data_IF_016861176617
#
_entry.id   IF_016861176617
#
_cell.length_a   1.000
_cell.length_b   1.000
_cell.length_c   1.000
_cell.angle_alpha   90.00
_cell.angle_beta   90.00
_cell.angle_gamma   90.00
#
_symmetry.space_group_name_H-M   'P 1'
#
loop_
_entity.id
_entity.type
_entity.pdbx_description
1 polymer ?
#
# COMPACT_ATOMS: atom_id res chain seq x y z
N UNK A 1 -22.41 -15.66 4.52
CA UNK A 1 -20.71 -15.30 4.77
C UNK A 1 -20.16 -14.11 5.43
N UNK A 2 -19.33 -14.27 6.52
CA UNK A 2 -18.51 -12.95 6.96
C UNK A 2 -17.85 -12.23 6.00
N UNK A 3 -18.30 -10.78 5.75
CA UNK A 3 -18.07 -9.83 4.46
C UNK A 3 -16.64 -9.85 4.08
N UNK A 4 -15.62 -9.56 5.36
CA UNK A 4 -14.26 -9.73 4.92
C UNK A 4 -13.88 -11.33 4.05
N UNK A 5 -14.81 -12.32 4.21
CA UNK A 5 -14.39 -13.49 3.60
C UNK A 5 -15.25 -13.58 2.23
N UNK A 6 -16.34 -13.09 1.76
CA UNK A 6 -16.71 -12.36 0.95
C UNK A 6 -15.99 -11.04 0.18
N UNK A 7 -15.05 -10.56 0.97
CA UNK A 7 -13.85 -9.87 0.16
C UNK A 7 -13.18 -10.87 -0.86
N UNK A 8 -12.57 -11.64 0.33
CA UNK A 8 -11.37 -12.95 -0.09
C UNK A 8 -11.57 -13.05 -1.49
N UNK A 9 -12.92 -13.81 -1.36
CA UNK A 9 -13.67 -15.00 -2.21
C UNK A 9 -13.87 -14.17 -3.28
N UNK A 10 -14.40 -12.97 -3.45
CA UNK A 10 -14.15 -11.95 -4.60
C UNK A 10 -13.06 -12.39 -5.49
N UNK A 11 -12.15 -11.88 -4.76
CA UNK A 11 -10.61 -11.51 -4.95
C UNK A 11 -9.60 -12.64 -5.86
N UNK A 12 -10.07 -13.44 -4.91
CA UNK A 12 -9.58 -15.13 -5.20
C UNK A 12 -9.91 -15.57 -6.34
N UNK A 13 -11.63 -15.48 -6.96
CA UNK A 13 -12.22 -16.05 -7.55
C UNK A 13 -11.80 -15.31 -9.04
N UNK A 14 -12.17 -13.69 -8.64
CA UNK A 14 -11.33 -13.64 -10.09
C UNK A 14 -9.92 -13.70 -10.30
N UNK A 15 -9.14 -14.13 -9.33
CA UNK A 15 -7.60 -13.65 -9.96
C UNK A 15 -7.56 -15.35 -10.28
N UNK A 16 -8.30 -16.79 -9.92
CA UNK A 16 -7.87 -17.96 -9.93
C UNK A 16 -8.87 -18.26 -11.86
N UNK A 17 -9.57 -17.26 -12.36
CA UNK A 17 -10.33 -17.17 -12.98
C UNK A 17 -11.48 -18.06 -13.21
N UNK A 18 -11.84 -18.12 -11.84
CA UNK A 18 -12.97 -18.84 -11.21
C UNK A 18 -14.52 -18.51 -11.66
N UNK A 19 -15.54 -19.16 -11.49
CA UNK A 19 -16.94 -18.67 -12.29
C UNK A 19 -17.66 -17.95 -11.12
N UNK A 20 -18.18 -16.97 -11.50
CA UNK A 20 -19.31 -15.93 -10.20
C UNK A 20 -20.68 -16.68 -10.63
N UNK A 21 -21.20 -16.79 -8.65
CA UNK A 21 -22.61 -17.13 -9.00
C UNK A 21 -23.07 -16.34 -9.83
N UNK A 22 -24.13 -16.47 -10.47
CA UNK A 22 -24.68 -15.18 -11.34
C UNK A 22 -23.77 -14.37 -11.75
N UNK A 23 -22.69 -14.61 -12.57
CA UNK A 23 -22.15 -14.06 -13.56
C UNK A 23 -21.08 -12.76 -13.24
N UNK A 24 -20.22 -12.96 -14.09
CA UNK A 24 -19.61 -11.31 -14.04
C UNK A 24 -19.75 -10.79 -15.02
N UNK A 25 -19.94 -9.45 -14.94
CA UNK A 25 -19.79 -8.56 -16.03
C UNK A 25 -18.61 -8.09 -16.77
N UNK A 26 -18.68 -7.57 -17.59
CA UNK A 26 -17.16 -7.29 -17.96
C UNK A 26 -15.75 -7.60 -17.82
N UNK A 27 -15.80 -9.00 -17.94
CA UNK A 27 -14.77 -9.42 -17.07
C UNK A 27 -13.26 -9.77 -18.26
N UNK A 28 -13.78 -9.24 -19.09
CA UNK A 28 -12.51 -9.13 -20.76
C UNK A 28 -11.58 -7.82 -20.27
N UNK A 29 -12.95 -6.78 -19.81
CA UNK A 29 -12.71 -5.52 -19.51
C UNK A 29 -11.89 -5.34 -18.58
N UNK A 30 -12.24 -6.08 -17.59
CA UNK A 30 -11.37 -6.40 -16.00
C UNK A 30 -9.44 -6.79 -16.12
N UNK A 31 -9.80 -7.91 -16.85
CA UNK A 31 -8.46 -8.57 -17.13
C UNK A 31 -7.86 -7.44 -17.71
N UNK A 32 -8.08 -6.83 -19.18
CA UNK A 32 -7.42 -6.26 -19.63
C UNK A 32 -7.51 -4.79 -19.24
N UNK A 33 -7.69 -4.10 -18.13
CA UNK A 33 -7.53 -3.63 -16.90
C UNK A 33 -6.20 -3.54 -16.20
N UNK A 34 -5.90 -4.89 -15.96
CA UNK A 34 -4.57 -5.16 -15.29
C UNK A 34 -4.89 -5.24 -13.67
N UNK A 35 -5.40 -5.54 -13.23
CA UNK A 35 -6.05 -5.26 -11.71
C UNK A 35 -4.46 -6.02 -10.77
N UNK A 36 -3.66 -5.25 -10.61
CA UNK A 36 -2.21 -5.37 -9.97
C UNK A 36 -2.01 -4.97 -8.52
N UNK A 37 -3.43 -4.42 -8.12
CA UNK A 37 -2.83 -3.81 -6.55
C UNK A 37 -2.27 -2.45 -6.55
N UNK A 38 -1.81 -1.65 -7.73
CA UNK A 38 -0.94 -0.73 -7.23
C UNK A 38 -2.10 0.59 -7.48
N UNK A 39 -1.78 2.20 -7.13
CA UNK A 39 -2.48 2.73 -7.28
C UNK A 39 -2.74 3.46 -9.14
N UNK A 40 -1.97 3.24 -9.97
CA UNK A 40 -1.96 3.25 -11.13
C UNK A 40 -2.96 2.28 -11.83
N UNK A 41 -2.78 1.05 -11.23
CA UNK A 41 -4.54 -0.10 -11.26
C UNK A 41 -5.84 0.76 -11.33
N UNK A 42 -5.99 1.55 -9.96
CA UNK A 42 -7.58 2.30 -9.54
C UNK A 42 -7.11 3.75 -11.11
N UNK A 43 -6.41 4.31 -11.71
CA UNK A 43 -6.47 5.07 -12.79
C UNK A 43 -6.81 4.32 -13.94
N UNK A 44 -6.60 2.63 -13.73
CA UNK A 44 -7.44 2.22 -15.36
C UNK A 44 -8.91 1.91 -14.90
N UNK A 45 -8.84 1.18 -13.61
CA UNK A 45 -10.41 1.42 -13.17
C UNK A 45 -11.36 2.82 -13.54
N UNK A 46 -10.79 3.70 -13.27
CA UNK A 46 -11.49 5.07 -13.93
C UNK A 46 -11.62 4.94 -14.84
N UNK A 47 -10.53 4.64 -16.27
CA UNK A 47 -10.17 4.96 -17.68
C UNK A 47 -11.63 4.06 -17.85
N UNK A 48 -11.57 2.63 -17.54
CA UNK A 48 -12.76 1.75 -17.72
C UNK A 48 -14.35 2.30 -17.39
N UNK A 49 -14.30 2.76 -16.12
CA UNK A 49 -16.19 3.06 -15.83
C UNK A 49 -16.03 4.34 -16.76
N UNK A 50 -15.29 4.92 -16.74
CA UNK A 50 -15.60 6.27 -18.20
C UNK A 50 -16.06 6.16 -19.28
N UNK A 51 -15.26 5.02 -20.00
CA UNK A 51 -15.44 3.96 -21.06
C UNK A 51 -16.55 3.97 -20.76
N UNK A 52 -17.44 2.94 -20.28
CA UNK A 52 -18.26 2.26 -19.76
C UNK A 52 -19.71 3.29 -19.44
N UNK A 53 -19.19 4.38 -18.97
CA UNK A 53 -20.30 5.24 -18.72
C UNK A 53 -20.66 6.24 -20.25
N UNK A 54 -19.25 6.42 -20.81
CA UNK A 54 -19.84 7.32 -22.49
C UNK A 54 -20.27 6.08 -23.74
N UNK A 55 -20.26 5.15 -23.56
CA UNK A 55 -20.02 3.61 -24.40
C UNK A 55 -21.87 2.98 -24.55
N UNK A 56 -21.74 3.07 -23.16
CA UNK A 56 -23.15 1.95 -22.61
C UNK A 56 -24.58 3.21 -21.60
N UNK A 57 -23.98 4.04 -21.80
CA UNK A 57 -24.68 5.06 -21.09
C UNK A 57 -25.67 4.10 -20.01
N UNK A 58 -25.14 3.47 -18.79
CA UNK A 58 -25.81 2.83 -18.14
C UNK A 58 -27.18 3.39 -17.45
N UNK A 59 -28.37 2.97 -17.54
CA UNK A 59 -29.25 3.21 -16.35
C UNK A 59 -28.68 2.70 -14.93
N UNK A 60 -28.99 3.92 -13.82
CA UNK A 60 -28.44 3.24 -12.47
C UNK A 60 -29.05 2.12 -12.05
N UNK A 61 -30.86 2.01 -12.22
CA UNK A 61 -31.47 1.02 -11.71
C UNK A 61 -31.27 -0.31 -12.41
N UNK A 62 -31.95 -0.04 -13.52
CA UNK A 62 -31.28 -0.90 -14.79
C UNK A 62 -29.64 -1.79 -14.77
N UNK A 63 -28.89 -1.48 -14.48
CA UNK A 63 -27.81 -1.58 -14.59
C UNK A 63 -27.36 -2.34 -12.99
N UNK A 64 -27.92 -1.48 -11.60
CA UNK A 64 -27.64 -2.55 -10.43
C UNK A 64 -28.74 -3.45 -10.51
N UNK A 65 -29.50 -3.77 -11.06
CA UNK A 65 -30.84 -4.46 -10.62
C UNK A 65 -30.14 -6.12 -11.21
N UNK A 66 -29.09 -6.02 -12.01
CA UNK A 66 -28.49 -7.00 -12.74
C UNK A 66 -27.74 -8.05 -11.73
N UNK A 67 -27.46 -9.30 -11.83
CA UNK A 67 -26.36 -9.93 -10.54
C UNK A 67 -25.27 -10.00 -11.37
N UNK A 68 -24.69 -9.57 -12.42
CA UNK A 68 -23.46 -10.07 -12.85
C UNK A 68 -23.11 -8.51 -13.12
N UNK A 69 -23.77 -7.44 -13.12
CA UNK A 69 -23.31 -6.24 -12.82
C UNK A 69 -22.65 -5.76 -11.04
N UNK A 70 -23.65 -6.47 -10.39
CA UNK A 70 -23.70 -6.15 -8.91
C UNK A 70 -22.26 -6.84 -8.43
N UNK A 71 -22.18 -8.11 -8.97
CA UNK A 71 -20.78 -8.72 -8.98
C UNK A 71 -19.65 -8.18 -10.18
N UNK A 72 -19.63 -7.47 -10.66
CA UNK A 72 -18.44 -6.26 -11.31
C UNK A 72 -18.18 -5.36 -10.20
N UNK A 73 -19.28 -4.92 -9.72
CA UNK A 73 -19.13 -3.64 -8.82
C UNK A 73 -18.82 -3.74 -7.45
N UNK A 74 -19.41 -5.44 -6.76
CA UNK A 74 -18.58 -5.39 -5.55
C UNK A 74 -17.43 -5.97 -5.62
N UNK A 75 -16.80 -6.58 -6.92
CA UNK A 75 -15.48 -6.87 -7.30
C UNK A 75 -14.65 -5.84 -7.18
N UNK A 76 -14.82 -4.46 -7.90
CA UNK A 76 -14.09 -3.22 -7.71
C UNK A 76 -14.79 -2.80 -6.70
N UNK A 77 -15.56 -2.64 -5.18
CA UNK A 77 -14.86 -2.53 -4.09
C UNK A 77 -14.19 -2.70 -3.29
N UNK A 78 -14.12 -4.09 -3.59
CA UNK A 78 -13.79 -5.28 -2.59
C UNK A 78 -12.06 -4.96 -3.11
N UNK A 79 -11.90 -4.79 -4.44
CA UNK A 79 -10.54 -4.11 -5.02
C UNK A 79 -9.71 -3.05 -4.66
N UNK A 80 -10.36 -2.10 -4.86
CA UNK A 80 -10.46 -0.97 -4.83
C UNK A 80 -9.93 -0.59 -2.75
N UNK A 81 -10.84 -1.25 -2.05
CA UNK A 81 -10.55 -1.29 -0.53
C UNK A 81 -8.93 -1.89 -0.37
N UNK A 82 -8.86 -3.22 -0.99
CA UNK A 82 -7.64 -3.67 -1.02
C UNK A 82 -6.30 -2.91 -1.47
N UNK A 83 -7.00 -2.52 -2.34
CA UNK A 83 -5.28 -1.29 -2.59
C UNK A 83 -5.45 -0.23 -1.41
N UNK A 84 -6.40 -0.10 -0.97
CA UNK A 84 -6.31 1.18 0.24
C UNK A 84 -5.62 0.65 1.79
N UNK A 85 -5.98 -0.53 2.05
CA UNK A 85 -5.72 -1.42 2.98
C UNK A 85 -4.28 -1.78 2.80
N UNK A 86 -3.82 -2.23 1.69
CA UNK A 86 -2.21 -2.81 1.44
C UNK A 86 -1.65 -1.60 1.70
N UNK A 87 -1.77 -0.47 1.28
CA UNK A 87 -0.66 1.21 0.99
C UNK A 87 -0.83 1.61 1.90
N UNK A 88 -2.43 1.44 2.66
CA UNK A 88 -2.22 2.00 4.49
C UNK A 88 -1.77 1.09 5.29
N UNK A 89 -1.96 -0.18 4.73
CA UNK A 89 -1.42 -1.15 6.06
C UNK A 89 -2.32 -1.09 7.55
N UNK A 90 -3.52 -0.63 7.49
CA UNK A 90 -4.22 -0.62 8.72
C UNK A 90 -4.99 -1.79 8.72
N UNK A 91 -5.60 -2.06 9.87
CA UNK A 91 -6.69 -3.23 10.53
C UNK A 91 -7.50 -2.70 9.26
N UNK A 92 -8.68 -3.71 9.02
CA UNK A 92 -9.82 -3.55 8.17
C UNK A 92 -10.83 -4.29 8.34
N UNK A 93 -12.23 -4.19 8.21
CA UNK A 93 -13.45 -4.60 8.34
C UNK A 93 -14.61 -4.51 7.82
N UNK A 94 -14.70 -5.52 6.91
CA UNK A 94 -16.10 -5.18 5.95
C UNK A 94 -17.61 -5.20 6.39
N UNK A 95 -18.21 -4.46 6.48
CA UNK A 95 -19.19 -4.65 7.05
C UNK A 95 -20.91 -4.71 6.02
N UNK A 96 -21.43 -5.21 5.57
CA UNK A 96 -23.17 -5.35 4.96
C UNK A 96 -23.92 -4.00 5.42
N UNK A 97 -24.35 -3.47 4.96
CA UNK A 97 -25.14 -2.54 5.71
C UNK A 97 -26.31 -3.03 6.53
N UNK A 98 -26.85 -4.22 6.39
CA UNK A 98 -27.93 -4.87 8.13
C UNK A 98 -27.23 -5.22 9.10
N UNK A 99 -25.36 -5.34 8.59
CA UNK A 99 -25.23 -5.60 10.17
C UNK A 99 -24.47 -4.48 10.96
N UNK A 100 -24.20 -3.60 9.40
CA UNK A 100 -23.76 -2.18 10.43
C UNK A 100 -25.15 -1.52 11.53
N UNK A 101 -26.46 -1.54 10.96
CA UNK A 101 -27.63 -0.92 11.80
C UNK A 101 -27.74 -1.37 12.91
N UNK A 102 -26.99 -2.94 12.95
CA UNK A 102 -27.66 -3.47 14.33
C UNK A 102 -26.05 -2.83 15.58
N UNK A 103 -25.37 -2.25 15.23
CA UNK A 103 -24.07 -1.97 15.65
C UNK A 103 -23.61 -0.52 16.03
N UNK A 104 -23.79 0.24 14.76
CA UNK A 104 -23.75 1.36 14.75
C UNK A 104 -24.39 2.61 14.89
N UNK A 105 -24.12 3.89 15.87
CA UNK A 105 -24.99 5.12 16.20
C UNK A 105 -26.12 5.06 15.24
N UNK A 106 -27.11 5.90 15.69
CA UNK A 106 -27.87 6.55 14.82
C UNK A 106 -27.74 8.16 13.77
N UNK A 107 -26.02 8.77 14.41
CA UNK A 107 -25.96 10.18 14.06
C UNK A 107 -24.95 9.41 12.31
N UNK A 108 -24.34 7.76 12.83
CA UNK A 108 -23.71 7.49 11.50
C UNK A 108 -24.54 6.68 10.17
N UNK A 109 -25.65 6.13 10.75
CA UNK A 109 -26.75 5.55 9.88
C UNK A 109 -27.16 6.87 9.53
N UNK A 110 -27.16 8.17 9.70
CA UNK A 110 -28.04 9.56 9.05
C UNK A 110 -26.61 9.99 8.39
N UNK A 111 -25.90 9.83 8.46
CA UNK A 111 -24.61 10.17 7.41
C UNK A 111 -24.40 8.94 6.48
N UNK A 112 -24.64 7.99 6.54
CA UNK A 112 -24.34 6.86 5.78
C UNK A 112 -25.68 6.57 5.26
N UNK A 113 -26.98 6.63 4.52
CA UNK A 113 -28.11 6.16 4.51
C UNK A 113 -28.13 5.19 3.83
N UNK A 114 -29.51 4.10 4.28
CA UNK A 114 -29.59 2.59 3.26
C UNK A 114 -29.61 2.97 1.61
N UNK A 115 -28.29 2.68 1.02
CA UNK A 115 -28.70 2.37 -0.62
C UNK A 115 -27.38 1.29 -1.51
N UNK A 116 -27.62 0.79 -2.35
CA UNK A 116 -26.26 0.27 -3.06
C UNK A 116 -25.34 0.55 -2.56
N UNK A 117 -24.79 2.67 -2.60
CA UNK A 117 -23.18 2.75 -2.50
C UNK A 117 -23.11 2.44 -1.65
N UNK A 118 -23.80 1.97 -0.03
CA UNK A 118 -23.30 1.66 1.54
C UNK A 118 -23.83 0.54 1.54
N UNK A 119 -23.96 -0.47 0.72
CA UNK A 119 -24.30 -1.58 0.36
C UNK A 119 -23.20 -2.77 1.62
N UNK A 120 -22.11 -2.03 1.24
CA UNK A 120 -20.50 -2.84 1.50
C UNK A 120 -20.31 -1.69 2.16
N UNK A 121 -19.36 -1.50 3.00
CA UNK A 121 -19.02 -0.23 3.85
C UNK A 121 -17.54 -0.98 3.97
N UNK A 122 -16.08 -0.36 3.73
CA UNK A 122 -14.97 -0.67 4.73
C UNK A 122 -14.59 0.78 5.69
N UNK A 123 -14.57 -0.38 7.15
CA UNK A 123 -14.08 0.25 7.84
C UNK A 123 -12.54 0.03 8.25
N UNK A 124 -11.64 1.73 7.84
CA UNK A 124 -10.35 1.62 8.80
C UNK A 124 -9.93 1.81 9.75
N UNK A 125 -9.25 0.89 10.50
CA UNK A 125 -8.96 1.24 12.04
C UNK A 125 -8.50 2.90 12.42
N UNK A 126 -7.26 3.17 11.50
CA UNK A 126 -7.28 4.75 11.76
C UNK A 126 -7.72 5.59 10.93
N UNK A 127 -7.79 5.31 9.67
CA UNK A 127 -8.66 6.05 8.62
C UNK A 127 -10.39 6.56 9.19
N UNK A 128 -10.64 5.53 8.91
CA UNK A 128 -11.85 5.62 9.23
C UNK A 128 -12.89 5.39 8.36
N UNK A 129 -13.77 5.35 8.00
CA UNK A 129 -15.24 4.76 6.85
C UNK A 129 -14.95 5.40 5.79
N UNK A 130 -14.80 4.06 4.94
CA UNK A 130 -14.09 3.92 3.09
C UNK A 130 -15.26 3.21 2.69
N UNK A 131 -16.10 4.21 1.32
CA UNK A 131 -17.29 4.19 0.93
C UNK A 131 -16.58 3.58 -0.61
N UNK A 132 -15.95 2.18 -1.12
CA UNK A 132 -15.73 2.12 -2.36
C UNK A 132 -16.77 2.42 -3.45
N UNK A 133 -17.50 1.79 -2.92
CA UNK A 133 -18.86 1.91 -3.98
C UNK A 133 -19.45 3.28 -4.37
N UNK A 134 -19.39 4.02 -3.51
CA UNK A 134 -19.78 5.39 -3.59
C UNK A 134 -18.76 5.95 -4.58
N UNK A 135 -17.77 5.90 -4.83
CA UNK A 135 -16.79 6.39 -5.46
C UNK A 135 -16.96 5.68 -7.09
N UNK A 136 -17.20 4.38 -7.14
CA UNK A 136 -17.18 4.02 -8.31
C UNK A 136 -18.41 4.36 -9.24
N UNK A 137 -19.85 4.61 -8.33
CA UNK A 137 -21.08 5.13 -9.03
C UNK A 137 -20.69 5.90 -9.38
N UNK A 138 -20.16 6.87 -9.00
CA UNK A 138 -20.13 8.62 -8.97
C UNK A 138 -19.22 8.43 -10.28
N UNK A 139 -18.06 7.78 -10.64
CA UNK A 139 -17.90 7.54 -11.86
C UNK A 139 -18.64 7.21 -12.73
N UNK A 140 -19.19 6.26 -12.37
CA UNK A 140 -20.11 5.40 -13.84
C UNK A 140 -21.33 5.82 -14.08
N UNK A 141 -21.95 6.87 -13.05
CA UNK A 141 -23.39 7.90 -13.34
C UNK A 141 -23.60 9.03 -12.93
N UNK A 142 -22.68 9.53 -12.20
CA UNK A 142 -22.48 10.61 -11.82
C UNK A 142 -22.21 11.46 -12.64
N UNK A 143 -22.47 12.95 -12.77
CA UNK A 143 -22.28 14.10 -13.87
C UNK A 143 -20.78 15.21 -13.36
N UNK A 144 -20.12 14.71 -12.82
CA UNK A 144 -18.67 14.85 -12.02
C UNK A 144 -17.79 14.68 -12.90
N UNK A 145 -17.05 15.23 -13.81
CA UNK A 145 -15.83 14.71 -14.74
C UNK A 145 -14.75 14.59 -13.56
N UNK A 146 -14.84 15.41 -12.36
CA UNK A 146 -13.71 15.38 -11.27
C UNK A 146 -13.68 14.27 -10.48
N UNK A 147 -14.82 13.34 -10.39
CA UNK A 147 -14.80 12.09 -9.52
C UNK A 147 -14.26 11.42 -10.37
N UNK A 148 -13.29 10.21 -9.22
CA UNK A 148 -12.25 9.44 -9.69
C UNK A 148 -12.17 8.53 -8.48
N UNK A 149 -12.43 6.73 -9.05
CA UNK A 149 -11.83 6.00 -7.69
C UNK A 149 -10.03 6.52 -7.12
N UNK A 150 -9.75 6.41 -7.95
CA UNK A 150 -8.07 6.79 -7.80
C UNK A 150 -8.28 7.62 -6.67
N UNK A 151 -8.75 9.20 -7.25
CA UNK A 151 -8.93 10.17 -6.01
C UNK A 151 -9.49 10.16 -4.63
N UNK A 152 -10.59 9.32 -4.52
CA UNK A 152 -11.06 9.08 -3.35
C UNK A 152 -10.64 7.90 -2.46
N UNK A 153 -9.81 6.56 -3.04
CA UNK A 153 -8.81 6.29 -2.87
C UNK A 153 -7.53 6.51 -1.77
N UNK A 154 -6.64 8.00 -3.07
CA UNK A 154 -5.99 8.67 -2.57
C UNK A 154 -6.06 9.40 -1.14
N UNK A 155 -7.12 9.78 -1.08
CA UNK A 155 -7.75 10.32 0.37
C UNK A 155 -7.18 9.66 1.66
N UNK A 156 -7.60 8.31 1.40
CA UNK A 156 -7.11 7.22 2.17
C UNK A 156 -5.50 7.00 2.29
N UNK A 157 -5.20 6.98 1.38
CA UNK A 157 -3.48 6.53 0.89
C UNK A 157 -2.57 7.76 1.02
N UNK A 158 -3.41 8.79 1.31
CA UNK A 158 -2.35 9.94 1.51
C UNK A 158 -2.05 11.08 2.42
N UNK A 159 -3.31 9.90 3.98
CA UNK A 159 -3.22 10.45 5.06
C UNK A 159 -1.49 9.90 5.98
N UNK A 160 -0.80 9.60 4.94
CA UNK A 160 0.24 9.58 5.44
C UNK A 160 1.39 10.51 5.17
N UNK A 161 0.87 11.50 5.18
CA UNK A 161 1.72 13.15 5.11
C UNK A 161 2.08 13.73 6.10
N UNK A 162 1.95 13.31 7.51
CA UNK A 162 2.31 13.88 8.57
C UNK A 162 3.53 12.65 9.16
N UNK A 163 4.27 11.41 8.39
CA UNK A 163 5.14 10.97 8.95
C UNK A 163 6.40 11.62 8.79
N UNK A 164 6.87 11.85 10.18
CA UNK A 164 7.48 12.73 10.37
C UNK A 164 8.86 12.63 9.89
N UNK A 165 9.98 13.04 8.89
CA UNK A 165 10.94 12.22 8.52
C UNK A 165 11.68 11.84 9.53
N UNK A 166 12.80 10.69 9.37
CA UNK A 166 13.50 10.59 9.89
C UNK A 166 15.43 11.09 9.77
N UNK A 167 16.22 11.61 11.01
CA UNK A 167 17.26 12.27 10.53
C UNK A 167 18.10 11.63 10.97
N UNK A 168 19.70 11.55 10.36
CA UNK A 168 20.76 10.64 10.75
C UNK A 168 21.11 11.26 12.44
N UNK A 169 21.15 10.59 13.12
CA UNK A 169 21.63 10.82 14.96
C UNK A 169 22.29 11.38 14.90
N UNK A 170 22.38 13.05 15.20
CA UNK A 170 23.63 13.54 15.72
C UNK A 170 25.20 12.99 16.62
N UNK A 171 25.14 12.28 17.32
CA UNK A 171 25.39 11.31 18.02
C UNK A 171 25.14 9.81 18.29
N UNK A 172 26.10 9.15 18.38
CA UNK A 172 25.95 7.78 18.89
C UNK A 172 24.82 7.88 20.06
N UNK A 173 23.62 6.81 19.86
CA UNK A 173 22.39 6.86 21.00
C UNK A 173 22.85 6.14 22.02
N UNK A 174 22.87 6.54 23.21
CA UNK A 174 22.63 5.36 24.33
C UNK A 174 21.31 4.35 24.21
N UNK A 175 21.56 3.46 23.71
CA UNK A 175 20.09 2.41 23.45
C UNK A 175 19.91 1.58 24.44
N UNK A 176 18.92 1.27 25.01
CA UNK A 176 18.10 0.53 26.14
C UNK A 176 18.58 -0.71 25.30
N UNK A 177 19.12 -2.17 26.48
CA UNK A 177 20.17 -3.05 25.95
C UNK A 177 18.63 -3.77 26.39
N UNK A 178 17.06 -3.81 25.62
CA UNK A 178 16.00 -4.57 25.51
C UNK A 178 15.85 -5.40 23.82
N UNK A 179 15.14 -6.22 24.31
CA UNK A 179 15.07 -7.25 23.37
C UNK A 179 14.34 -6.76 22.19
N UNK A 180 13.49 -5.89 22.36
CA UNK A 180 12.27 -4.90 21.46
C UNK A 180 13.46 -3.96 20.96
N UNK A 181 14.04 -3.32 21.55
CA UNK A 181 14.96 -2.14 21.42
C UNK A 181 16.32 -2.30 20.75
N UNK A 182 17.00 -3.65 20.40
CA UNK A 182 17.62 -4.40 20.03
C UNK A 182 16.51 -4.83 18.21
N UNK A 183 15.17 -5.52 18.39
CA UNK A 183 14.71 -5.95 17.24
C UNK A 183 14.59 -5.14 15.95
N UNK A 184 14.13 -3.41 16.63
CA UNK A 184 13.95 -2.87 16.04
C UNK A 184 14.55 -2.21 15.25
N UNK A 185 15.54 -1.61 15.78
CA UNK A 185 17.37 -1.59 15.68
C UNK A 185 17.90 -2.23 14.29
N UNK A 186 17.64 -3.89 14.38
CA UNK A 186 17.70 -4.50 13.17
C UNK A 186 17.25 -4.72 11.99
N UNK A 187 15.87 -4.65 12.13
CA UNK A 187 14.73 -4.43 11.24
C UNK A 187 14.89 -3.07 10.80
N UNK A 188 15.49 -1.82 11.40
CA UNK A 188 15.50 -0.68 10.33
C UNK A 188 17.14 -1.07 9.91
N UNK A 189 17.79 -1.46 10.35
CA UNK A 189 19.31 -2.19 9.89
C UNK A 189 19.64 -3.08 8.16
N UNK A 190 17.97 -3.82 8.32
CA UNK A 190 17.92 -4.25 6.61
C UNK A 190 17.11 -3.18 6.16
N UNK A 191 16.51 -2.57 6.76
CA UNK A 191 15.74 -1.57 5.54
C UNK A 191 16.68 -0.89 5.31
N UNK A 192 17.57 0.40 6.27
CA UNK A 192 19.04 0.74 5.38
C UNK A 192 19.32 0.30 4.60
N UNK A 193 20.22 -0.96 4.37
CA UNK A 193 20.70 -1.86 3.67
C UNK A 193 20.09 -2.01 2.34
N UNK A 194 18.63 -1.95 2.51
CA UNK A 194 17.73 -2.41 1.77
C UNK A 194 17.58 -0.72 0.62
N UNK A 195 17.36 0.27 1.49
CA UNK A 195 17.29 0.71 0.92
C UNK A 195 18.35 1.72 -0.31
N UNK A 196 19.74 1.69 0.11
CA UNK A 196 21.18 1.51 -0.35
C UNK A 196 20.83 0.73 -1.35
N UNK A 197 21.17 -0.66 -1.81
CA UNK A 197 20.72 -1.44 -2.75
C UNK A 197 19.76 -0.72 -3.78
N UNK A 198 18.10 -0.37 -3.08
CA UNK A 198 17.60 0.43 -4.03
C UNK A 198 18.13 1.82 -4.68
N UNK A 199 18.29 2.60 -3.90
CA UNK A 199 18.70 3.84 -4.41
C UNK A 199 19.89 3.56 -5.36
N UNK A 200 21.05 3.18 -5.17
CA UNK A 200 22.06 2.66 -6.00
C UNK A 200 21.49 2.28 -7.04
N UNK A 201 20.72 1.45 -7.37
CA UNK A 201 19.99 0.53 -8.93
C UNK A 201 18.95 1.94 -9.33
N UNK A 202 18.19 2.82 -8.90
CA UNK A 202 18.02 4.21 -9.64
C UNK A 202 18.60 4.97 -9.89
N UNK A 203 19.92 5.01 -8.99
CA UNK A 203 21.05 6.19 -9.97
C UNK A 203 21.64 5.72 -10.96
N UNK A 204 21.86 4.23 -11.02
CA UNK A 204 22.70 3.87 -12.24
C UNK A 204 21.48 3.67 -13.58
N UNK A 205 20.45 4.30 -13.44
CA UNK A 205 19.44 4.50 -14.60
C UNK A 205 18.61 2.85 -14.43
N UNK A 206 18.51 2.06 -13.53
CA UNK A 206 17.90 0.96 -13.80
C UNK A 206 16.26 1.17 -13.05
N UNK A 207 15.61 0.42 -13.07
CA UNK A 207 14.35 0.43 -12.68
C UNK A 207 14.31 -0.48 -11.61
N UNK A 208 13.72 0.18 -10.60
CA UNK A 208 13.42 -0.46 -9.42
C UNK A 208 12.37 -1.91 -9.32
N UNK A 209 12.90 -3.09 -9.81
CA UNK A 209 11.50 -3.97 -9.73
C UNK A 209 11.73 -4.66 -8.34
N UNK A 210 10.37 -5.41 -8.13
CA UNK A 210 10.16 -6.25 -6.76
C UNK A 210 11.60 -6.95 -6.16
N UNK A 211 12.23 -6.49 -4.83
CA UNK A 211 12.87 -7.35 -4.86
C UNK A 211 13.27 -7.56 -3.40
N UNK A 212 13.14 -8.74 -2.66
CA UNK A 212 13.18 -9.19 -1.47
C UNK A 212 14.49 -9.56 -0.79
N UNK A 213 14.95 -9.06 0.19
CA UNK A 213 15.84 -8.97 0.69
C UNK A 213 16.04 -9.64 2.24
N UNK A 214 16.58 -11.18 2.86
CA UNK A 214 16.20 -12.12 3.78
C UNK A 214 17.74 -11.54 4.56
N UNK A 215 17.74 -11.35 5.93
CA UNK A 215 18.50 -11.69 7.24
C UNK A 215 18.59 -13.19 7.19
N UNK A 216 19.61 -14.30 6.98
CA UNK A 216 19.88 -15.25 7.23
C UNK A 216 20.23 -15.21 8.90
N UNK A 217 20.05 -16.83 9.68
CA UNK A 217 20.40 -16.64 10.57
C UNK A 217 21.89 -16.70 10.82
N UNK A 218 22.86 -17.57 9.62
CA UNK A 218 24.20 -17.27 9.89
C UNK A 218 24.37 -15.93 9.47
N UNK A 219 23.89 -14.92 9.64
CA UNK A 219 24.09 -13.17 9.10
C UNK A 219 24.77 -13.19 7.71
N UNK A 220 24.08 -14.17 6.68
CA UNK A 220 24.48 -13.72 5.41
C UNK A 220 23.10 -13.03 5.22
N UNK A 221 22.79 -12.43 3.68
CA UNK A 221 22.14 -11.70 3.15
C UNK A 221 21.80 -12.55 1.84
N UNK A 222 20.64 -12.73 1.90
CA UNK A 222 19.83 -13.59 0.39
C UNK A 222 19.06 -12.25 -0.65
N UNK A 223 19.17 -12.13 -1.48
CA UNK A 223 18.29 -11.38 -2.43
C UNK A 223 17.65 -12.10 -3.47
N UNK A 224 16.38 -11.63 -3.39
CA UNK A 224 15.21 -12.35 -4.11
C UNK A 224 14.84 -11.45 -5.10
N UNK A 225 15.44 -11.71 -6.53
CA UNK A 225 14.50 -10.44 -7.47
C UNK A 225 12.87 -11.50 -8.08
N UNK A 226 12.04 -10.32 -7.86
CA UNK A 226 10.49 -10.95 -7.59
C UNK A 226 10.40 -10.51 -9.41
N UNK A 227 10.36 -10.91 -10.42
CA UNK A 227 10.96 -10.47 -11.82
C UNK A 227 9.31 -10.54 -12.90
N UNK A 228 8.54 -11.85 -12.21
CA UNK A 228 7.00 -12.12 -12.81
C UNK A 228 5.98 -12.60 -11.63
N UNK A 229 6.91 -11.80 -10.76
CA UNK A 229 5.20 -12.36 -9.42
C UNK A 229 4.76 -10.85 -9.43
N UNK A 230 3.09 -10.79 -8.58
CA UNK A 230 2.30 -9.65 -8.46
C UNK A 230 3.09 -9.27 -7.18
N UNK A 231 2.96 -8.24 -6.72
CA UNK A 231 3.07 -7.32 -5.57
C UNK A 231 2.36 -8.53 -4.35
N UNK A 232 1.13 -8.79 -4.51
CA UNK A 232 0.73 -9.64 -3.82
C UNK A 232 1.63 -11.05 -3.62
N UNK A 233 1.83 -11.53 -4.30
CA UNK A 233 2.77 -12.89 -4.15
C UNK A 233 4.22 -12.14 -3.40
N UNK A 234 4.43 -11.26 -3.39
CA UNK A 234 5.80 -10.57 -2.95
C UNK A 234 5.46 -10.78 -1.23
N UNK A 235 4.27 -10.22 -0.69
CA UNK A 235 3.61 -9.56 0.42
C UNK A 235 3.44 -10.88 0.95
N UNK A 236 2.83 -11.85 0.44
CA UNK A 236 2.60 -13.39 0.40
C UNK A 236 3.83 -13.93 1.12
N UNK A 237 4.41 -14.15 -0.04
CA UNK A 237 6.06 -14.42 0.45
C UNK A 237 6.86 -13.91 1.99
N UNK A 238 6.41 -12.10 1.82
CA UNK A 238 6.90 -11.65 3.22
C UNK A 238 6.57 -11.99 4.53
N UNK A 239 5.53 -12.57 4.70
CA UNK A 239 4.94 -13.00 5.61
C UNK A 239 5.13 -14.07 6.18
N UNK A 240 5.03 -15.23 5.11
CA UNK A 240 4.79 -16.53 4.96
C UNK A 240 6.54 -16.95 5.73
N UNK A 241 7.64 -16.40 5.28
CA UNK A 241 8.92 -16.62 5.75
C UNK A 241 9.79 -17.54 5.53
N UNK A 242 9.35 -18.04 4.19
CA UNK A 242 9.51 -19.41 3.66
C UNK A 242 11.02 -19.68 3.63
N UNK A 243 11.68 -18.92 3.74
CA UNK A 243 13.00 -18.57 3.71
C UNK A 243 13.88 -19.01 5.24
N UNK A 244 12.81 -18.99 6.05
CA UNK A 244 13.22 -19.29 7.78
C UNK A 244 14.44 -17.82 7.98
N UNK A 245 13.99 -16.56 7.62
CA UNK A 245 15.14 -15.80 7.83
C UNK A 245 14.52 -14.93 8.94
N UNK A 246 15.39 -14.15 9.49
CA UNK A 246 15.68 -13.00 10.92
C UNK A 246 14.49 -11.96 10.78
N UNK A 247 15.03 -11.23 9.72
CA UNK A 247 14.85 -10.01 8.89
C UNK A 247 14.63 -10.40 7.37
N UNK A 248 12.97 -9.75 6.61
CA UNK A 248 12.90 -9.72 5.67
C UNK A 248 12.79 -8.00 4.95
N UNK A 249 13.05 -7.60 3.77
CA UNK A 249 12.63 -6.69 3.47
C UNK A 249 12.11 -6.58 2.40
N UNK A 250 11.15 -6.42 1.33
CA UNK A 250 10.31 -6.33 0.30
C UNK A 250 10.83 -4.77 -0.36
N UNK A 251 11.41 -4.60 -1.26
CA UNK A 251 11.46 -3.32 -1.93
C UNK A 251 11.25 -3.50 -3.22
N UNK A 252 10.01 -1.99 -3.38
CA UNK A 252 10.02 -1.83 -4.46
C UNK A 252 9.67 -0.32 -4.67
N UNK A 253 9.44 0.21 -5.97
CA UNK A 253 8.91 1.83 -6.85
C UNK A 253 7.45 1.72 -6.03
N UNK A 254 6.72 3.07 -5.50
CA UNK A 254 5.96 3.46 -5.26
C UNK A 254 5.51 4.77 -5.39
N UNK A 255 4.23 5.65 -5.24
CA UNK A 255 3.90 7.18 -5.18
C UNK A 255 3.61 7.32 -3.91
N UNK A 256 4.16 8.23 -2.76
CA UNK A 256 3.92 8.57 -1.56
C UNK A 256 3.07 9.76 -1.60
N UNK A 257 2.15 10.30 -1.34
CA UNK A 257 1.81 11.76 -0.66
C UNK A 257 2.52 12.11 0.23
N UNK A 258 3.15 13.48 -0.11
CA UNK A 258 4.55 13.90 0.85
C UNK A 258 3.40 15.62 0.86
N UNK A 259 3.74 16.05 2.57
CA UNK A 259 2.72 17.59 2.58
C UNK A 259 2.65 18.46 1.36
N UNK A 260 3.66 18.54 0.80
CA UNK A 260 4.46 19.42 -0.33
C UNK A 260 3.98 18.96 -1.70
N UNK A 261 3.70 17.87 -1.92
CA UNK A 261 3.57 17.20 -3.21
C UNK A 261 3.63 15.71 -3.27
N UNK A 262 2.84 14.65 -4.18
CA UNK A 262 2.84 13.32 -4.79
C UNK A 262 4.61 13.50 -5.50
N UNK A 263 5.35 12.33 -4.51
CA UNK A 263 6.52 11.86 -5.10
C UNK A 263 6.32 10.74 -5.22
N UNK A 264 7.77 10.07 -6.31
CA UNK A 264 7.77 8.69 -6.42
C UNK A 264 8.67 8.27 -4.99
N UNK A 265 8.78 7.00 -4.62
CA UNK A 265 9.77 6.49 -3.31
C UNK A 265 9.96 5.37 -3.26
N UNK A 266 11.20 4.63 -3.26
CA UNK A 266 11.01 3.58 -2.51
C UNK A 266 10.77 3.27 -1.06
N UNK A 267 9.48 1.86 -1.77
CA UNK A 267 8.45 1.61 -0.36
C UNK A 267 9.53 0.00 0.02
N UNK A 268 9.61 0.40 1.57
CA UNK A 268 10.40 -1.28 2.34
C UNK A 268 9.15 -1.36 3.13
N UNK A 269 8.72 -2.57 2.76
CA UNK A 269 8.10 -3.58 3.84
C UNK A 269 8.80 -4.38 4.28
N UNK A 270 8.64 -4.28 5.93
CA UNK A 270 9.98 -5.26 6.60
C UNK A 270 9.29 -5.88 7.74
N UNK A 271 10.07 -7.16 7.76
CA UNK A 271 9.52 -7.93 9.04
C UNK A 271 10.42 -8.68 9.19
N UNK A 272 10.25 -8.69 11.12
CA UNK A 272 11.32 -9.46 11.97
C UNK A 272 10.62 -10.13 12.02
N UNK A 273 11.31 -11.64 12.77
CA UNK A 273 10.25 -12.77 12.87
C UNK A 273 10.77 -13.22 14.28
N UNK A 274 10.50 -14.06 14.85
CA UNK A 274 10.76 -14.15 16.60
C UNK A 274 10.04 -13.63 17.82
N UNK A 275 10.74 -13.69 18.52
CA UNK A 275 9.97 -13.52 19.79
C UNK A 275 9.61 -11.88 19.86
N UNK A 276 10.18 -10.96 19.56
CA UNK A 276 10.16 -9.59 18.95
C UNK A 276 9.85 -9.21 17.78
N UNK A 277 9.11 -9.87 17.60
CA UNK A 277 8.18 -9.21 15.85
C UNK A 277 8.15 -8.08 15.65
N UNK A 278 8.42 -7.51 14.89
CA UNK A 278 8.44 -6.02 13.81
C UNK A 278 7.81 -6.06 12.74
N UNK A 279 7.20 -5.41 12.36
CA UNK A 279 6.63 -4.67 11.19
C UNK A 279 7.12 -3.20 11.16
N UNK A 280 7.76 -2.80 9.85
CA UNK A 280 7.84 -1.77 9.95
C UNK A 280 7.74 -0.82 8.59
N UNK A 281 7.22 0.33 8.02
CA UNK A 281 6.57 0.30 6.71
C UNK A 281 7.15 1.80 6.47
N UNK A 282 8.76 1.58 5.82
CA UNK A 282 9.39 2.89 5.38
C UNK A 282 9.64 3.34 4.05
N UNK A 283 9.33 4.39 3.82
CA UNK A 283 9.85 5.22 2.52
C UNK A 283 10.76 5.89 2.19
N UNK A 284 11.59 6.19 1.40
CA UNK A 284 12.86 7.12 0.98
C UNK A 284 11.86 7.62 -0.41
N UNK A 285 11.68 8.88 -0.42
CA UNK A 285 11.11 9.53 -1.11
C UNK A 285 12.26 9.60 -2.77
N UNK A 286 12.53 9.37 -3.82
CA UNK A 286 13.19 10.14 -4.83
C UNK A 286 12.61 10.60 -5.79
N UNK A 287 13.40 11.65 -6.82
CA UNK A 287 13.61 12.22 -7.85
C UNK A 287 14.36 11.07 -9.53
N UNK A 288 13.04 10.91 -10.15
CA UNK A 288 14.28 9.47 -10.99
C UNK A 288 15.20 10.27 -11.70
N UNK A 289 16.38 8.91 -11.88
CA UNK A 289 17.46 9.82 -12.85
C UNK A 289 17.33 10.80 -14.28
N UNK A 290 15.86 10.26 -15.01
CA UNK A 290 15.59 11.09 -16.08
C UNK A 290 15.06 12.19 -15.99
N UNK A 291 14.80 12.91 -14.67
CA UNK A 291 14.35 14.22 -14.25
C UNK A 291 15.17 15.35 -14.94
N UNK A 292 14.70 16.21 -15.47
CA UNK A 292 15.28 17.74 -15.33
C UNK A 292 16.29 18.45 -14.75
N UNK A 293 16.04 18.16 -13.19
CA UNK A 293 16.83 18.59 -12.31
C UNK A 293 17.69 17.45 -11.68
N UNK A 294 17.65 16.42 -12.20
CA UNK A 294 18.70 14.97 -12.20
C UNK A 294 18.03 14.39 -11.23
N UNK A 295 18.58 12.91 -10.55
CA UNK A 295 18.34 12.15 -9.51
C UNK A 295 18.80 12.88 -8.47
N UNK A 296 18.09 13.15 -7.22
CA UNK A 296 17.84 13.05 -5.86
C UNK A 296 16.96 11.91 -4.97
N UNK A 297 17.11 12.21 -3.67
CA UNK A 297 16.97 11.33 -2.85
C UNK A 297 16.28 12.43 -1.39
N UNK A 298 14.79 12.31 -1.43
CA UNK A 298 14.23 12.52 -0.04
C UNK A 298 14.61 12.22 1.25
N UNK A 299 14.16 12.87 2.08
CA UNK A 299 14.67 12.33 3.65
C UNK A 299 13.70 11.11 4.18
N UNK A 300 13.97 9.49 4.20
CA UNK A 300 13.33 8.68 4.73
C UNK A 300 12.41 9.13 5.92
N UNK A 301 11.31 8.48 5.54
CA UNK A 301 10.33 8.30 6.88
C UNK A 301 10.07 7.00 7.47
N UNK A 302 9.07 7.01 8.38
CA UNK A 302 8.50 5.80 9.12
C UNK A 302 6.94 6.08 8.75
N UNK A 303 6.24 5.10 7.75
CA UNK A 303 5.08 5.10 7.68
C UNK A 303 4.43 4.29 8.50
N UNK A 304 5.15 3.26 9.05
CA UNK A 304 4.19 2.38 10.18
C UNK A 304 5.33 1.70 10.94
N UNK A 305 4.79 1.17 12.56
CA UNK A 305 3.41 2.63 12.96
C UNK A 305 3.62 3.91 12.61
N UNK A 306 2.43 4.56 12.30
CA UNK A 306 2.15 5.74 12.37
C UNK A 306 2.58 6.49 13.80
N UNK A 307 2.56 6.18 14.77
CA UNK A 307 2.35 6.90 16.58
C UNK A 307 3.52 6.02 16.92
N UNK A 308 4.82 6.31 16.57
CA UNK A 308 6.34 5.94 16.49
C UNK A 308 6.30 6.70 17.91
N UNK A 309 6.93 6.46 19.51
CA UNK A 309 7.39 7.64 20.45
C UNK A 309 8.73 7.92 19.63
N UNK A 310 9.33 8.90 20.26
CA UNK A 310 10.47 9.81 20.21
C UNK A 310 11.71 8.61 20.27
N UNK A 311 12.01 8.22 21.47
CA UNK A 311 12.65 7.24 21.67
C UNK A 311 12.47 5.85 20.26
N UNK A 312 11.74 5.48 20.00
CA UNK A 312 11.60 4.18 19.05
C UNK A 312 12.33 5.13 17.74
N UNK A 313 11.38 6.06 16.95
CA UNK A 313 11.95 7.00 16.15
C UNK A 313 13.39 6.96 16.10
N UNK A 314 13.96 7.36 17.49
CA UNK A 314 15.38 7.68 17.30
C UNK A 314 16.10 5.91 16.93
N UNK A 315 15.57 4.81 17.54
CA UNK A 315 16.34 3.70 17.67
C UNK A 315 16.19 3.09 16.13
N UNK A 316 14.88 3.55 15.01
CA UNK A 316 14.73 3.31 13.77
C UNK A 316 15.70 4.25 13.16
N UNK A 317 16.18 5.56 13.43
CA UNK A 317 16.77 6.24 12.71
C UNK A 317 18.29 5.71 12.72
N UNK A 318 18.87 5.00 13.99
CA UNK A 318 20.02 4.92 14.26
C UNK A 318 20.44 3.48 13.48
N UNK A 319 19.07 2.77 13.31
CA UNK A 319 19.41 1.05 12.78
C UNK A 319 19.48 1.27 11.25
N UNK A 320 18.55 2.11 10.81
CA UNK A 320 18.56 2.44 9.45
C UNK A 320 19.63 3.25 8.84
N UNK A 321 19.63 4.09 9.32
CA UNK A 321 21.09 4.77 8.83
C UNK A 321 23.20 4.01 9.16
N UNK A 322 22.79 3.34 9.92
CA UNK A 322 24.01 1.88 10.16
C UNK A 322 23.19 0.58 8.96
N UNK A 323 22.55 0.87 8.74
CA UNK A 323 21.97 -0.19 7.10
C UNK A 323 22.42 0.69 6.45
N UNK A 324 22.52 1.56 5.59
CA UNK A 324 22.82 2.67 4.82
C UNK A 324 24.21 1.92 4.43
N UNK A 325 25.13 2.67 5.75
CA UNK A 325 26.40 2.91 5.50
C UNK A 325 26.64 1.92 5.56
N UNK A 326 26.30 0.73 6.06
CA UNK A 326 26.67 -0.81 5.59
C UNK A 326 26.95 -1.43 4.13
N UNK A 327 25.51 -0.43 3.34
CA UNK A 327 25.65 -1.12 2.21
C UNK A 327 27.24 -0.50 1.24
N UNK A 328 27.70 -0.55 0.23
CA UNK A 328 28.44 -0.51 -1.01
C UNK A 328 27.91 -0.61 -2.34
N UNK A 329 28.10 0.58 -3.19
CA UNK A 329 29.04 1.61 -2.85
C UNK A 329 28.58 2.43 -1.29
N UNK A 330 29.17 3.20 -0.53
CA UNK A 330 28.81 4.10 0.63
C UNK A 330 28.59 5.27 0.32
N UNK A 331 27.80 6.15 1.44
CA UNK A 331 27.45 7.66 1.59
C UNK A 331 26.83 7.64 0.08
N UNK A 332 26.03 6.63 -0.07
CA UNK A 332 24.88 6.86 -1.52
C UNK A 332 23.66 8.23 -1.09
N UNK A 333 22.91 7.92 -0.10
CA UNK A 333 22.09 8.97 0.81
C UNK A 333 22.71 10.43 0.61
N UNK A 334 23.72 10.63 1.39
CA UNK A 334 24.07 11.87 1.48
C UNK A 334 24.66 12.08 0.30
N UNK A 335 25.02 11.45 -0.89
CA UNK A 335 25.49 12.11 -2.20
C UNK A 335 24.54 12.70 -2.63
N UNK A 336 23.19 12.33 -2.74
CA UNK A 336 21.86 12.14 -3.62
C UNK A 336 20.92 13.17 -2.83
N UNK A 337 21.48 13.48 -1.13
CA UNK A 337 20.07 14.11 -0.30
C UNK A 337 19.28 15.38 -0.74
N UNK A 338 18.32 15.97 -1.31
CA UNK A 338 17.22 16.75 -1.48
C UNK A 338 16.37 17.18 -0.53
N UNK A 339 15.98 17.91 0.67
CA UNK A 339 15.38 17.77 1.37
C UNK A 339 14.03 18.42 0.68
N UNK A 340 14.16 19.14 -0.64
CA UNK A 340 13.09 19.55 -1.08
C UNK A 340 12.28 18.32 -1.73
N UNK A 341 12.92 16.83 -1.76
CA UNK A 341 12.31 15.54 -2.16
C UNK A 341 11.21 15.06 -1.47
#
# INVERSE_FOLDING_TARGET
MPANQMADQYLHTFRADGEFPGGLAFRKALVQADLDFTPESLARIDRLLRQMRTQLQPSYGAFTDRQDNQNFLYLLCFYVGAVVYRYTGEGYAWYPYDELKQVAPPDFLAQYPEAFASSMICMLEESGTFLPLSSILDVLFGDDPERSVLASADQFMNRLSDATPIARPSAPLALREDKVTGALRAAAGEAGWAAGFAIWTICEGAALGRMMQHRMPNGQRLGVALMHGSLQEAFDRLENNEEGALESVLSYQGVVGLPARRSEAVVLEVRRFGEAAIMLTMVVPFRPAGATAGFAVGRPRVLRPANLSAAAQQVIAAGFFEGIDSYRPAGLLEKYLDPSV
#
